data_IF_592531128660
#
_entry.id   IF_592531128660
#
_cell.length_a   1.000
_cell.length_b   1.000
_cell.length_c   1.000
_cell.angle_alpha   90.00
_cell.angle_beta   90.00
_cell.angle_gamma   90.00
#
_symmetry.space_group_name_H-M   'P 1'
#
loop_
_entity.id
_entity.type
_entity.pdbx_description
1 polymer ?
#
# COMPACT_ATOMS: atom_id res chain seq x y z
N UNK A 1 16.97 -8.00 -23.68
CA UNK A 1 17.39 -8.10 -22.17
C UNK A 1 16.43 -9.34 -21.74
N UNK A 2 16.94 -9.92 -21.15
CA UNK A 2 15.68 -11.60 -20.33
C UNK A 2 15.64 -11.53 -19.20
N UNK A 3 14.36 -11.18 -19.10
CA UNK A 3 14.30 -11.05 -17.66
C UNK A 3 14.21 -12.39 -16.72
N UNK A 4 14.70 -12.50 -15.80
CA UNK A 4 15.02 -13.99 -15.05
C UNK A 4 13.73 -14.01 -13.78
N UNK A 5 13.12 -14.28 -13.39
CA UNK A 5 12.08 -14.79 -12.52
C UNK A 5 12.95 -14.36 -10.82
N UNK A 6 13.97 -14.68 -10.91
CA UNK A 6 15.10 -14.26 -9.82
C UNK A 6 14.84 -12.45 -9.61
N UNK A 7 14.30 -11.77 -10.67
CA UNK A 7 14.45 -10.24 -10.85
C UNK A 7 13.09 -9.63 -9.85
N UNK A 8 11.74 -9.81 -10.32
CA UNK A 8 10.80 -10.16 -9.54
C UNK A 8 10.55 -10.62 -8.47
N UNK A 9 11.03 -11.66 -8.22
CA UNK A 9 10.97 -12.47 -6.82
C UNK A 9 11.97 -11.96 -5.77
N UNK A 10 12.93 -10.68 -5.96
CA UNK A 10 13.73 -9.87 -5.44
C UNK A 10 13.18 -8.32 -4.41
N UNK A 11 11.30 -8.30 -5.11
CA UNK A 11 10.53 -7.36 -4.88
C UNK A 11 9.64 -7.41 -3.55
N UNK A 12 9.28 -9.23 -3.51
CA UNK A 12 8.25 -9.94 -2.76
C UNK A 12 9.09 -9.30 -1.25
N UNK A 13 10.37 -9.56 -0.94
CA UNK A 13 10.54 -9.14 0.61
C UNK A 13 10.22 -7.71 0.85
N UNK A 14 10.41 -7.04 -0.24
CA UNK A 14 10.61 -5.32 -0.16
C UNK A 14 8.57 -4.85 -0.03
N UNK A 15 8.37 -5.47 -0.63
CA UNK A 15 6.73 -5.15 -0.86
C UNK A 15 6.13 -5.42 0.62
N UNK A 16 6.35 -6.72 1.36
CA UNK A 16 5.79 -7.07 2.58
C UNK A 16 6.32 -6.37 3.84
N UNK A 17 7.75 -5.99 3.53
CA UNK A 17 8.07 -4.75 4.73
C UNK A 17 7.12 -3.69 4.80
N UNK A 18 7.15 -3.35 3.44
CA UNK A 18 6.56 -2.02 3.28
C UNK A 18 4.59 -2.41 3.73
N UNK A 19 4.12 -2.96 3.22
CA UNK A 19 3.17 -3.54 3.61
C UNK A 19 2.71 -3.70 5.75
N UNK A 20 3.80 -3.81 5.69
CA UNK A 20 3.95 -3.87 7.28
C UNK A 20 3.18 -2.99 8.27
N UNK A 21 4.56 -1.90 7.48
CA UNK A 21 4.88 -0.73 8.03
C UNK A 21 3.64 0.23 7.64
N UNK A 22 3.32 0.39 6.50
CA UNK A 22 1.98 0.79 6.29
C UNK A 22 0.62 0.51 7.43
N UNK A 23 0.77 -1.00 7.28
CA UNK A 23 -0.46 -1.48 8.06
C UNK A 23 -0.02 -1.60 9.86
N UNK A 24 0.96 -0.86 10.27
CA UNK A 24 1.37 -0.45 11.84
C UNK A 24 0.91 0.67 11.79
N UNK A 25 1.25 1.61 10.57
CA UNK A 25 0.83 3.02 10.63
C UNK A 25 -0.75 3.42 10.42
N UNK A 26 -1.52 2.84 9.71
CA UNK A 26 -2.74 2.40 9.67
C UNK A 26 -3.76 2.36 11.38
N UNK A 27 -3.62 1.24 12.01
CA UNK A 27 -3.28 0.55 13.41
C UNK A 27 -3.31 1.75 14.22
N UNK A 28 -2.07 2.08 14.17
CA UNK A 28 -2.18 3.55 15.18
C UNK A 28 -2.83 4.38 15.01
N UNK A 29 -3.12 4.96 13.82
CA UNK A 29 -4.07 6.17 13.42
C UNK A 29 -5.20 5.61 13.41
N UNK A 30 -5.91 4.84 13.10
CA UNK A 30 -7.39 4.35 13.93
C UNK A 30 -6.90 4.32 15.60
N UNK A 31 -6.36 3.98 16.46
CA UNK A 31 -6.34 3.88 17.77
C UNK A 31 -6.57 5.27 18.16
N UNK A 32 -5.41 5.92 17.19
CA UNK A 32 -5.95 7.92 18.11
C UNK A 32 -6.93 8.35 17.41
N UNK A 33 -7.50 7.94 16.20
CA UNK A 33 -8.82 8.52 15.69
C UNK A 33 -9.74 7.92 17.04
N UNK A 34 -9.63 6.26 17.52
CA UNK A 34 -10.73 6.34 18.48
C UNK A 34 -10.46 6.97 19.84
N UNK A 35 -9.76 7.41 20.58
CA UNK A 35 -9.43 7.71 21.20
C UNK A 35 -10.09 9.21 21.78
N UNK A 36 -9.35 10.27 20.73
CA UNK A 36 -9.58 11.49 19.92
C UNK A 36 -11.37 11.38 19.64
N UNK A 37 -12.19 10.71 19.23
CA UNK A 37 -13.40 10.46 19.72
C UNK A 37 -14.02 10.36 20.90
N UNK A 38 -13.80 9.45 21.25
CA UNK A 38 -13.87 9.50 23.02
C UNK A 38 -13.90 10.70 23.17
N UNK A 39 -12.76 11.24 23.37
CA UNK A 39 -12.85 12.27 24.33
C UNK A 39 -13.47 13.86 23.52
N UNK A 40 -13.88 13.74 22.17
CA UNK A 40 -14.80 14.83 21.80
C UNK A 40 -16.46 14.61 22.12
N UNK A 41 -16.90 13.19 22.48
CA UNK A 41 -18.33 12.91 23.16
C UNK A 41 -18.25 13.44 24.62
N UNK A 42 -17.19 13.14 25.27
CA UNK A 42 -16.91 14.14 26.41
C UNK A 42 -17.52 15.73 26.47
N UNK A 43 -15.89 16.15 25.79
CA UNK A 43 -16.01 17.78 25.55
C UNK A 43 -17.06 18.78 24.32
N UNK A 44 -17.38 18.19 23.52
CA UNK A 44 -18.21 18.32 22.37
C UNK A 44 -17.07 19.79 21.68
N UNK A 45 -15.72 19.60 21.90
CA UNK A 45 -15.20 20.72 20.92
C UNK A 45 -14.80 20.84 19.78
N UNK A 46 -15.61 21.27 18.77
CA UNK A 46 -15.31 21.69 17.56
C UNK A 46 -13.50 21.28 16.95
N UNK A 47 -12.76 21.81 17.71
CA UNK A 47 -10.98 21.85 17.58
C UNK A 47 -10.91 20.07 17.73
N UNK A 48 -11.46 19.38 18.10
CA UNK A 48 -11.56 17.64 18.48
C UNK A 48 -12.05 17.21 16.91
N UNK A 49 -13.06 17.35 16.41
CA UNK A 49 -13.69 17.41 15.33
C UNK A 49 -12.72 17.55 14.18
N UNK A 50 -12.27 18.93 13.76
CA UNK A 50 -11.36 19.40 13.09
C UNK A 50 -9.87 18.43 13.05
N UNK A 51 -9.20 17.80 13.91
CA UNK A 51 -8.68 16.94 14.30
C UNK A 51 -8.46 15.57 13.66
N UNK A 52 -9.74 14.95 14.28
CA UNK A 52 -10.29 13.49 13.62
C UNK A 52 -10.03 13.83 12.02
N UNK A 53 -10.98 14.85 11.45
CA UNK A 53 -10.99 15.01 9.63
C UNK A 53 -9.82 14.98 9.45
N UNK A 54 -8.96 15.74 10.07
CA UNK A 54 -7.58 15.50 9.36
C UNK A 54 -6.85 14.52 9.58
N UNK A 55 -6.77 13.38 10.81
CA UNK A 55 -6.59 11.90 10.81
C UNK A 55 -7.16 10.91 9.99
N UNK A 56 -8.47 11.44 9.38
CA UNK A 56 -8.95 10.16 8.67
C UNK A 56 -8.89 10.90 6.82
N UNK A 57 -8.34 12.21 6.55
CA UNK A 57 -7.69 11.85 5.47
C UNK A 57 -6.72 11.58 4.91
N UNK A 58 -6.16 11.78 5.95
CA UNK A 58 -4.21 11.04 6.39
C UNK A 58 -4.48 9.60 6.46
N UNK A 59 -5.47 8.67 7.15
CA UNK A 59 -5.64 7.48 6.92
C UNK A 59 -6.22 7.15 5.57
N UNK A 60 -7.31 8.03 4.70
CA UNK A 60 -7.25 7.36 3.62
C UNK A 60 -6.08 7.68 2.79
N UNK A 61 -4.89 8.56 2.65
CA UNK A 61 -3.69 8.53 1.92
C UNK A 61 -2.97 7.13 2.00
N UNK A 62 -2.63 7.13 2.89
CA UNK A 62 -2.17 5.53 3.79
C UNK A 62 -2.72 4.63 2.76
N UNK A 63 -4.38 4.13 2.99
CA UNK A 63 -5.20 3.01 2.65
C UNK A 63 -4.54 2.98 1.18
N UNK A 64 -4.82 4.57 0.04
CA UNK A 64 -4.81 4.49 -1.19
C UNK A 64 -3.55 4.01 -1.35
N UNK A 65 -1.85 4.53 -0.51
CA UNK A 65 -0.46 3.80 -0.69
C UNK A 65 -0.53 2.35 -1.07
N UNK A 66 -1.59 1.45 0.24
CA UNK A 66 -1.13 0.23 0.34
C UNK A 66 -1.96 -0.26 -0.68
N UNK A 67 -3.13 0.41 -1.54
CA UNK A 67 -4.17 -0.35 -2.76
C UNK A 67 -2.85 -0.30 -3.73
N UNK A 68 -2.21 0.53 -4.15
CA UNK A 68 -1.21 0.76 -5.30
C UNK A 68 -0.51 -0.44 -5.01
N UNK A 69 0.42 -0.37 -3.85
CA UNK A 69 1.16 -1.83 -3.43
C UNK A 69 0.62 -2.71 -3.65
N UNK A 70 -0.31 -2.98 -3.50
CA UNK A 70 -1.51 -4.41 -3.78
C UNK A 70 -1.24 -4.41 -5.52
N UNK A 71 -2.03 -3.41 -5.50
CA UNK A 71 -1.85 -3.62 -7.62
C UNK A 71 -0.45 -3.85 -8.32
N UNK A 72 0.59 -3.38 -7.63
CA UNK A 72 1.67 -3.45 -7.79
C UNK A 72 2.10 -4.60 -7.82
N UNK A 73 2.27 -5.60 -7.02
CA UNK A 73 2.19 -6.98 -6.40
C UNK A 73 1.67 -7.83 -7.18
N UNK A 74 0.54 -7.34 -7.28
CA UNK A 74 -0.51 -8.40 -8.14
C UNK A 74 -0.26 -8.44 -9.91
N UNK A 75 0.27 -6.65 -10.51
CA UNK A 75 1.17 -6.97 -11.92
C UNK A 75 2.31 -7.76 -11.50
N UNK A 76 3.73 -7.84 -10.81
CA UNK A 76 4.41 -8.45 -10.11
C UNK A 76 4.04 -9.89 -10.66
N UNK A 77 3.33 -10.70 -9.83
CA UNK A 77 3.01 -11.92 -9.92
C UNK A 77 2.54 -12.38 -11.92
N UNK A 78 1.52 -11.12 -12.00
CA UNK A 78 1.39 -11.29 -13.38
C UNK A 78 2.29 -11.30 -14.22
N UNK A 79 3.55 -10.16 -14.04
CA UNK A 79 4.79 -10.84 -15.33
C UNK A 79 5.93 -11.90 -14.80
N UNK A 80 5.30 -12.61 -13.27
CA UNK A 80 6.08 -13.54 -13.14
C UNK A 80 5.76 -15.09 -14.05
N UNK A 81 4.50 -14.86 -14.24
CA UNK A 81 3.46 -15.60 -14.84
C UNK A 81 3.70 -15.57 -16.40
N UNK A 82 3.96 -14.56 -16.64
CA UNK A 82 4.39 -14.21 -18.10
C UNK A 82 5.55 -14.83 -18.39
N UNK A 83 6.82 -14.44 -17.33
CA UNK A 83 8.29 -15.20 -18.41
C UNK A 83 7.75 -16.59 -17.90
N UNK A 84 6.98 -17.33 -17.01
CA UNK A 84 6.99 -18.76 -16.96
C UNK A 84 6.33 -19.24 -18.74
N UNK A 85 5.45 -18.27 -19.02
CA UNK A 85 4.37 -18.53 -20.32
C UNK A 85 5.64 -18.35 -21.41
N UNK A 86 6.98 -17.51 -21.44
CA UNK A 86 7.59 -17.50 -22.50
C UNK A 86 7.25 -16.58 -23.35
N UNK A 87 6.43 -15.88 -22.57
CA UNK A 87 5.52 -14.31 -23.03
C UNK A 87 6.90 -12.86 -22.50
N UNK A 88 8.18 -13.17 -23.19
CA UNK A 88 8.64 -11.98 -22.93
C UNK A 88 8.17 -10.43 -22.94
N UNK A 89 7.78 -10.10 -24.09
CA UNK A 89 7.29 -8.63 -24.00
C UNK A 89 6.16 -8.18 -23.07
N UNK A 90 5.28 -9.12 -22.39
CA UNK A 90 4.40 -8.96 -21.42
C UNK A 90 5.31 -9.06 -19.82
N UNK A 91 5.55 -9.92 -19.69
CA UNK A 91 6.55 -9.81 -18.84
C UNK A 91 7.04 -8.17 -18.67
N UNK A 92 8.27 -8.18 -19.45
CA UNK A 92 8.37 -6.27 -19.42
C UNK A 92 7.38 -5.74 -19.22
N UNK A 93 6.49 -5.58 -19.82
CA UNK A 93 5.41 -4.44 -19.86
C UNK A 93 4.72 -4.29 -18.69
N UNK A 94 4.57 -5.47 -18.47
CA UNK A 94 3.82 -5.80 -16.77
C UNK A 94 4.55 -5.05 -15.41
N UNK A 95 5.99 -5.76 -15.66
CA UNK A 95 6.73 -5.40 -14.50
C UNK A 95 7.36 -3.68 -14.90
N UNK A 96 7.49 -3.18 -15.48
CA UNK A 96 7.24 -1.53 -15.85
C UNK A 96 6.07 -0.90 -14.96
N UNK A 97 5.07 -1.69 -14.98
CA UNK A 97 3.92 -0.76 -14.62
C UNK A 97 3.82 -0.96 -13.31
N UNK A 98 4.02 -2.60 -12.63
CA UNK A 98 4.39 -2.95 -11.48
C UNK A 98 5.56 -1.92 -11.05
N UNK A 99 6.70 -1.47 -11.26
CA UNK A 99 7.73 -0.41 -10.85
C UNK A 99 7.30 0.66 -10.64
N UNK A 100 6.32 1.62 -11.69
CA UNK A 100 5.86 2.83 -11.65
C UNK A 100 5.14 3.02 -10.37
N UNK A 101 4.16 1.89 -10.29
CA UNK A 101 2.99 1.91 -9.36
C UNK A 101 3.19 1.44 -7.95
N UNK A 102 4.60 0.97 -7.64
CA UNK A 102 5.24 0.98 -6.22
C UNK A 102 5.71 2.26 -5.74
#
# INVERSE_FOLDING_TARGET
MTLEISTPALLFPAISLLFLSFTNRFLHLAALIRSLHSAWLERGDDLLRAQIDNLRRRLVLIRSMQLFGAMSLFLCVVSMLSVIGELQMLAVVTFLVALVLT
#
